data_IF_687378675038
#
_entry.id   IF_687378675038
#
_cell.length_a   1.000
_cell.length_b   1.000
_cell.length_c   1.000
_cell.angle_alpha   90.00
_cell.angle_beta   90.00
_cell.angle_gamma   90.00
#
_symmetry.space_group_name_H-M   'P 1'
#
loop_
_entity.id
_entity.type
_entity.pdbx_description
1 polymer ?
#
# COMPACT_ATOMS: atom_id res chain seq x y z
N UNK A 1 33.54 23.00 5.03
CA UNK A 1 32.94 22.77 3.96
C UNK A 1 32.80 21.99 2.82
N UNK A 2 33.80 21.00 2.87
CA UNK A 2 33.01 19.66 2.00
C UNK A 2 32.29 18.29 2.83
N UNK A 3 32.63 18.49 4.30
CA UNK A 3 31.91 17.64 5.18
C UNK A 3 30.57 18.21 5.33
N UNK A 4 30.39 19.15 5.50
CA UNK A 4 28.57 19.73 5.52
C UNK A 4 28.00 19.90 4.14
N UNK A 5 28.68 20.32 3.55
CA UNK A 5 28.00 19.96 1.61
C UNK A 5 27.75 18.30 1.99
N UNK A 6 28.57 17.68 2.05
CA UNK A 6 28.11 16.15 1.88
C UNK A 6 26.72 15.92 3.14
N UNK A 7 26.66 16.66 4.26
CA UNK A 7 25.69 15.83 4.71
C UNK A 7 24.36 16.68 4.18
N UNK A 8 24.49 18.05 3.75
CA UNK A 8 23.34 18.44 3.26
C UNK A 8 22.70 17.57 1.84
N UNK A 9 23.56 17.31 1.13
CA UNK A 9 23.44 16.53 -0.03
C UNK A 9 22.55 15.27 0.42
N UNK A 10 23.00 14.85 1.64
CA UNK A 10 22.63 13.33 1.77
C UNK A 10 21.49 13.81 2.52
N UNK A 11 21.12 14.61 3.25
CA UNK A 11 19.40 15.15 3.74
C UNK A 11 18.74 15.72 2.77
N UNK A 12 19.21 16.07 1.63
CA UNK A 12 18.65 16.46 0.63
C UNK A 12 17.69 15.23 -0.10
N UNK A 13 19.01 14.26 -0.45
CA UNK A 13 18.19 12.99 -1.06
C UNK A 13 17.38 12.34 -0.29
N UNK A 14 17.45 12.25 0.94
CA UNK A 14 16.50 11.12 2.36
C UNK A 14 15.06 12.49 2.36
N UNK A 15 15.67 13.72 2.50
CA UNK A 15 13.75 14.45 2.17
C UNK A 15 13.20 13.76 1.12
N UNK A 16 14.18 14.39 -0.32
CA UNK A 16 13.02 14.04 -1.33
C UNK A 16 12.59 12.56 -1.72
N UNK A 17 13.16 11.48 -1.34
CA UNK A 17 12.83 10.17 -1.45
C UNK A 17 11.35 10.03 -0.12
N UNK A 18 11.34 10.55 0.81
CA UNK A 18 10.84 10.58 1.58
C UNK A 18 9.58 11.55 1.23
N UNK A 19 9.38 12.63 0.78
CA UNK A 19 8.52 13.33 0.15
C UNK A 19 7.77 12.61 -0.77
N UNK A 20 8.80 11.56 -1.83
CA UNK A 20 7.93 10.84 -2.84
C UNK A 20 7.02 9.95 -2.17
N UNK A 21 7.41 9.12 -1.58
CA UNK A 21 6.75 8.27 -0.81
C UNK A 21 5.67 8.81 -0.26
N UNK A 22 5.64 9.98 0.77
CA UNK A 22 4.70 10.34 1.37
C UNK A 22 3.28 10.61 0.50
N UNK A 23 3.52 11.07 -0.58
CA UNK A 23 2.86 11.22 -1.75
C UNK A 23 2.07 10.51 -2.36
N UNK A 24 2.74 8.97 -1.84
CA UNK A 24 2.27 7.93 -2.94
C UNK A 24 2.33 8.05 -3.89
N UNK A 25 3.07 8.61 -4.77
CA UNK A 25 3.51 8.61 -6.37
C UNK A 25 5.29 8.45 -5.89
N UNK A 26 5.14 6.83 -6.05
CA UNK A 26 6.98 6.75 -5.46
C UNK A 26 6.93 5.80 -6.63
N UNK A 27 8.12 5.87 -6.96
CA UNK A 27 8.77 4.59 -7.75
C UNK A 27 9.86 3.60 -7.29
N UNK A 28 10.38 2.46 -7.52
CA UNK A 28 10.58 1.34 -7.23
C UNK A 28 12.26 2.14 -6.18
N UNK A 29 12.65 2.82 -7.71
CA UNK A 29 13.92 3.46 -7.53
C UNK A 29 14.27 4.49 -6.25
N UNK A 30 12.79 5.06 -5.64
CA UNK A 30 12.51 6.17 -4.74
C UNK A 30 13.01 5.09 -3.15
N UNK A 31 12.27 3.84 -3.23
CA UNK A 31 12.37 2.86 -2.46
C UNK A 31 13.89 2.24 -2.35
N UNK A 32 14.38 1.62 -3.59
CA UNK A 32 15.68 1.48 -3.11
C UNK A 32 16.70 2.51 -2.51
N UNK A 33 16.42 3.75 -3.29
CA UNK A 33 17.57 4.95 -2.66
C UNK A 33 16.82 4.94 -1.23
N UNK A 34 16.24 4.96 -0.33
CA UNK A 34 16.10 4.79 0.89
C UNK A 34 16.39 3.25 1.68
N UNK A 35 16.37 2.79 1.21
CA UNK A 35 17.09 1.37 1.48
C UNK A 35 18.41 1.28 1.49
N UNK A 36 18.87 2.11 0.19
CA UNK A 36 20.72 2.06 0.02
C UNK A 36 21.02 3.38 1.12
N UNK A 37 20.10 4.19 1.64
CA UNK A 37 20.73 5.16 2.48
C UNK A 37 20.78 4.92 4.12
N UNK A 38 20.13 3.82 4.42
CA UNK A 38 19.76 2.29 5.50
C UNK A 38 20.79 1.79 6.06
N UNK A 39 22.31 1.68 4.89
CA UNK A 39 23.26 1.00 5.04
C UNK A 39 24.46 1.29 6.09
N UNK A 40 23.71 0.86 7.45
CA UNK A 40 24.96 0.84 8.26
C UNK A 40 26.83 0.67 7.73
N UNK A 41 27.20 1.64 8.41
CA UNK A 41 28.90 2.26 8.39
C UNK A 41 29.27 2.54 6.51
N UNK A 42 28.09 2.92 5.98
CA UNK A 42 28.18 3.38 4.83
C UNK A 42 28.24 4.90 4.75
N UNK A 43 27.11 5.28 5.90
CA UNK A 43 26.32 6.57 5.52
C UNK A 43 26.44 7.49 7.22
N UNK A 44 26.86 8.72 7.63
CA UNK A 44 26.72 8.84 9.06
C UNK A 44 25.32 8.01 9.83
N UNK A 45 25.91 7.28 10.92
CA UNK A 45 24.82 6.57 11.96
C UNK A 45 23.57 6.94 11.52
N UNK A 46 23.66 8.22 12.16
CA UNK A 46 21.52 8.98 12.40
C UNK A 46 21.31 9.27 11.18
N UNK A 47 21.87 9.10 9.78
CA UNK A 47 20.93 9.42 8.83
C UNK A 47 21.00 7.55 8.37
N UNK A 48 21.48 6.90 8.81
CA UNK A 48 21.37 5.58 7.90
C UNK A 48 20.42 5.28 8.75
N UNK A 49 20.11 5.27 10.57
CA UNK A 49 18.87 5.35 11.27
C UNK A 49 17.69 5.98 11.04
N UNK A 50 18.16 6.88 10.75
CA UNK A 50 16.74 7.58 9.95
C UNK A 50 16.07 7.13 8.96
N UNK A 51 17.01 6.75 7.73
CA UNK A 51 16.89 6.29 6.48
C UNK A 51 16.02 4.36 6.84
N UNK A 52 16.54 3.51 7.94
CA UNK A 52 15.74 2.60 8.42
C UNK A 52 14.81 3.03 8.72
N UNK A 53 14.17 3.70 9.66
CA UNK A 53 13.20 3.89 9.98
C UNK A 53 12.23 4.64 9.25
N UNK A 54 12.30 5.26 7.99
CA UNK A 54 11.69 5.64 7.04
C UNK A 54 10.92 4.46 6.16
N UNK A 55 12.24 3.52 5.84
CA UNK A 55 11.85 2.15 5.30
C UNK A 55 11.54 1.23 5.69
N UNK A 56 11.20 1.06 7.44
CA UNK A 56 10.32 0.27 8.06
C UNK A 56 9.18 0.97 7.85
N UNK A 57 8.54 2.10 7.98
CA UNK A 57 7.37 2.75 7.96
C UNK A 57 6.97 2.38 6.35
N UNK A 58 7.62 2.51 5.65
CA UNK A 58 7.27 2.41 3.67
C UNK A 58 6.69 0.79 3.52
N UNK A 59 7.45 -0.17 4.08
CA UNK A 59 7.05 -1.57 4.06
C UNK A 59 5.96 -1.79 4.79
N UNK A 60 5.68 -0.92 6.66
CA UNK A 60 4.41 -1.01 6.81
C UNK A 60 3.21 -0.43 5.91
N UNK A 61 3.89 0.69 4.92
CA UNK A 61 2.35 1.13 4.53
C UNK A 61 1.95 -0.23 3.08
N UNK A 62 3.19 -0.09 2.62
CA UNK A 62 2.64 -1.28 1.45
C UNK A 62 1.81 -2.90 1.73
N UNK A 63 2.30 -2.90 3.26
CA UNK A 63 1.57 -4.28 3.43
C UNK A 63 0.00 -3.52 3.72
N UNK A 64 -0.61 -2.39 4.49
CA UNK A 64 -1.44 -2.01 5.01
C UNK A 64 -2.25 -1.61 3.95
N UNK A 65 -1.49 -1.38 2.23
CA UNK A 65 -2.33 -1.23 1.09
C UNK A 65 -2.37 -2.50 0.56
N UNK A 66 -1.34 -3.18 0.44
CA UNK A 66 -1.86 -4.82 -0.11
C UNK A 66 -3.22 -5.36 0.89
N UNK A 67 -3.04 -5.26 2.57
CA UNK A 67 -4.58 -5.74 2.62
C UNK A 67 -5.75 -5.37 2.48
N UNK A 68 -5.68 -3.78 2.19
CA UNK A 68 -6.52 -3.21 1.96
C UNK A 68 -7.25 -3.57 0.62
N UNK A 69 -6.40 -3.73 -0.53
CA UNK A 69 -6.88 -4.05 -1.66
C UNK A 69 -7.38 -5.57 -1.38
N UNK A 70 -6.98 -6.53 -1.21
CA UNK A 70 -7.42 -7.44 -0.88
C UNK A 70 -8.50 -8.15 -0.08
N UNK A 71 -9.26 -6.83 0.64
CA UNK A 71 -9.88 -6.61 1.63
C UNK A 71 -11.47 -6.27 0.69
N UNK A 72 -11.16 -4.97 -0.70
CA UNK A 72 -12.22 -4.84 -1.16
C UNK A 72 -12.31 -6.11 -2.28
N UNK A 73 -12.01 -6.19 -2.81
CA UNK A 73 -11.96 -7.81 -3.17
C UNK A 73 -12.60 -8.79 -2.75
N UNK A 74 -12.48 -8.96 -1.76
CA UNK A 74 -13.07 -9.98 -1.22
C UNK A 74 -14.61 -9.60 -0.67
N UNK A 75 -14.78 -8.31 -0.24
CA UNK A 75 -16.02 -7.63 0.15
C UNK A 75 -16.58 -7.31 -1.49
N UNK A 76 -16.06 -7.19 -2.84
CA UNK A 76 -16.75 -7.21 -3.73
C UNK A 76 -17.03 -9.06 -4.59
N UNK A 77 -16.10 -9.75 -4.39
CA UNK A 77 -17.00 -11.34 -4.19
C UNK A 77 -17.89 -11.51 -3.44
N UNK A 78 -17.96 -11.11 -2.46
CA UNK A 78 -19.15 -11.42 -1.30
C UNK A 78 -20.36 -10.66 -1.65
N UNK A 79 -20.42 -9.32 -2.32
CA UNK A 79 -21.51 -8.46 -2.96
C UNK A 79 -21.68 -9.67 -3.86
N UNK A 80 -21.46 -10.05 -5.07
CA UNK A 80 -21.61 -10.53 -6.48
C UNK A 80 -22.74 -12.05 -5.69
N UNK A 81 -22.28 -12.84 -5.09
CA UNK A 81 -22.43 -13.64 -4.22
C UNK A 81 -23.74 -14.00 -3.88
N UNK A 82 -24.05 -12.32 -3.44
CA UNK A 82 -25.19 -11.57 -2.46
C UNK A 82 -26.49 -11.45 -3.17
N UNK A 83 -25.78 -10.75 -4.65
CA UNK A 83 -26.61 -10.80 -5.59
C UNK A 83 -27.33 -11.74 -6.59
N UNK A 84 -26.74 -12.68 -6.54
CA UNK A 84 -26.43 -13.71 -7.52
C UNK A 84 -28.14 -14.37 -6.71
N UNK A 85 -27.60 -14.65 -5.18
CA UNK A 85 -28.40 -15.35 -4.32
C UNK A 85 -30.00 -14.58 -4.32
N UNK A 86 -29.78 -13.58 -3.88
CA UNK A 86 -31.06 -12.55 -4.53
C UNK A 86 -31.95 -12.64 -5.72
N UNK A 87 -31.10 -12.77 -6.43
CA UNK A 87 -31.94 -12.50 -7.65
C UNK A 87 -32.57 -14.41 -7.91
N UNK A 88 -31.79 -15.30 -7.85
CA UNK A 88 -31.80 -16.71 -7.89
C UNK A 88 -33.60 -17.06 -7.16
N UNK A 89 -33.34 -16.27 -5.87
CA UNK A 89 -34.70 -16.68 -5.03
C UNK A 89 -36.04 -15.86 -5.37
N UNK A 90 -35.63 -15.00 -5.89
CA UNK A 90 -36.91 -14.15 -6.70
C UNK A 90 -37.57 -14.99 -7.73
N UNK A 91 -36.69 -15.57 -8.58
CA UNK A 91 -36.90 -16.34 -9.68
C UNK A 91 -37.58 -17.17 -9.01
N UNK A 92 -37.42 -18.59 -7.78
CA UNK A 92 -37.98 -19.14 -7.74
C UNK A 92 -38.89 -19.15 -6.34
N UNK A 93 -39.08 -17.73 -6.10
CA UNK A 93 -40.30 -17.62 -5.80
C UNK A 93 -41.82 -17.52 -6.81
N UNK A 94 -41.33 -16.47 -7.78
CA UNK A 94 -42.14 -16.00 -8.99
C UNK A 94 -42.73 -17.20 -9.61
N UNK A 95 -41.94 -18.75 -9.78
CA UNK A 95 -42.19 -19.87 -9.80
C UNK A 95 -42.97 -20.42 -9.12
N UNK A 96 -42.68 -20.63 -7.83
CA UNK A 96 -43.57 -21.20 -7.04
C UNK A 96 -45.17 -20.37 -6.62
N UNK A 97 -45.50 -19.22 -7.31
CA UNK A 97 -46.42 -17.71 -7.15
C UNK A 97 -47.57 -19.13 -8.65
N UNK A 98 -46.62 -18.95 -9.61
CA UNK A 98 -47.29 -19.30 -10.81
C UNK A 98 -47.76 -20.58 -10.73
N UNK A 99 -47.31 -21.86 -9.94
CA UNK A 99 -47.30 -22.54 -9.77
C UNK A 99 -48.75 -23.47 -8.93
N UNK A 100 -48.75 -22.64 -8.29
CA UNK A 100 -50.33 -22.65 -7.20
C UNK A 100 -51.39 -21.81 -7.64
N UNK A 101 -51.07 -20.33 -8.69
CA UNK A 101 -51.96 -19.76 -9.31
C UNK A 101 -52.76 -20.87 -10.40
N UNK A 102 -52.61 -21.94 -10.95
CA UNK A 102 -53.12 -22.83 -11.97
C UNK A 102 -53.64 -23.87 -11.54
#
# INVERSE_FOLDING_TARGET
MDLERYYLDLFEILTKSCQKIASGKFEQADSERLFELSKKGRYPSFLADLAESFGMMLVKFEAREFQLKRTIEELEAAKAKLEEYSVRLKTELEECLENNAK
#
